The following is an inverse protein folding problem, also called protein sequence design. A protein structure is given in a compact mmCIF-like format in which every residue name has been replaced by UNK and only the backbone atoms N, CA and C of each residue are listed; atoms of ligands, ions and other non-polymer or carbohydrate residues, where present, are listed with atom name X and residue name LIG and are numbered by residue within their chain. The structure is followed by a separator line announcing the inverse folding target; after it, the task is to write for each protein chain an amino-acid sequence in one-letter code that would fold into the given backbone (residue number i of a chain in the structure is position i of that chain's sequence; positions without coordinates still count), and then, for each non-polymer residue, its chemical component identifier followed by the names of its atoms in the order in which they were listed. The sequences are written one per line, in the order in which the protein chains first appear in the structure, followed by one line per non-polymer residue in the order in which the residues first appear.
data_IF_151427618224
#
_entry.id   IF_151427618224
#
_cell.length_a   1.000
_cell.length_b   1.000
_cell.length_c   1.000
_cell.angle_alpha   90.00
_cell.angle_beta   90.00
_cell.angle_gamma   90.00
#
_symmetry.space_group_name_H-M   'P 1'
#
loop_
_entity.id
_entity.type
_entity.pdbx_description
1 polymer ?
#
# COMPACT_ATOMS: atom_id res chain seq x y z
N UNK A 1 5.04 21.40 -4.74
CA UNK A 1 5.78 20.95 -3.31
C UNK A 1 6.50 20.59 -3.98
N UNK A 2 7.97 20.32 -4.78
CA UNK A 2 8.88 19.22 -4.94
C UNK A 2 9.42 18.45 -3.80
N UNK A 3 9.33 17.19 -3.85
CA UNK A 3 9.51 16.05 -3.02
C UNK A 3 10.86 15.28 -3.66
N UNK A 4 12.44 15.34 -2.57
CA UNK A 4 13.69 14.86 -3.23
C UNK A 4 13.80 13.02 -3.95
N UNK A 5 12.48 12.68 -3.84
CA UNK A 5 12.68 11.50 -4.57
C UNK A 5 11.58 11.55 -5.72
N UNK A 6 12.37 12.05 -6.85
CA UNK A 6 12.09 12.46 -8.08
C UNK A 6 12.58 12.22 -9.53
N UNK A 7 12.03 11.63 -11.02
CA UNK A 7 12.85 11.53 -11.73
C UNK A 7 11.74 12.90 -13.12
N UNK A 8 13.08 13.24 -13.34
CA UNK A 8 12.19 14.23 -14.17
C UNK A 8 10.76 15.11 -13.32
N UNK A 9 10.84 15.88 -12.42
CA UNK A 9 10.14 16.05 -11.52
C UNK A 9 8.68 15.29 -11.93
N UNK A 10 8.64 14.19 -11.37
CA UNK A 10 7.41 12.95 -11.33
C UNK A 10 7.95 12.25 -10.14
N UNK A 11 7.71 12.37 -9.10
CA UNK A 11 7.37 11.52 -7.75
C UNK A 11 7.25 10.13 -7.30
N UNK A 12 8.74 9.76 -7.30
CA UNK A 12 8.59 7.91 -7.37
C UNK A 12 7.81 7.45 -6.67
N UNK A 13 7.48 7.97 -5.47
CA UNK A 13 6.86 6.64 -4.66
C UNK A 13 4.89 6.57 -4.73
N UNK A 14 4.64 7.71 -5.03
CA UNK A 14 2.89 7.81 -6.32
C UNK A 14 3.40 6.91 -7.19
N UNK A 15 3.96 6.72 -8.26
CA UNK A 15 4.44 5.83 -9.59
C UNK A 15 4.35 4.35 -8.86
N UNK A 16 5.13 4.30 -8.21
CA UNK A 16 5.30 2.63 -7.37
C UNK A 16 4.38 2.26 -6.38
N UNK A 17 3.77 3.08 -5.55
CA UNK A 17 2.55 2.37 -5.46
C UNK A 17 1.44 2.07 -5.83
N UNK A 18 0.89 2.07 -7.21
CA UNK A 18 -0.04 1.61 -7.91
C UNK A 18 0.35 0.34 -7.95
N UNK A 19 1.28 -0.61 -7.79
CA UNK A 19 1.57 -1.74 -8.08
C UNK A 19 1.43 -2.21 -7.41
N UNK A 20 1.71 -2.16 -5.62
CA UNK A 20 1.47 -3.45 -4.89
C UNK A 20 0.10 -2.91 -3.96
N UNK A 21 -0.41 -1.53 -3.94
CA UNK A 21 -1.85 -0.94 -3.80
C UNK A 21 -3.45 -2.45 -4.72
N UNK A 22 -2.30 -2.69 -6.02
CA UNK A 22 -3.48 -3.01 -7.06
C UNK A 22 -3.29 -4.76 -6.65
N UNK A 23 -2.00 -5.13 -6.67
CA UNK A 23 -1.77 -6.58 -6.25
C UNK A 23 -2.34 -7.15 -5.01
N UNK A 24 -2.38 -6.18 -3.60
CA UNK A 24 -2.99 -6.59 -2.57
C UNK A 24 -4.38 -6.84 -2.86
N UNK A 25 -5.39 -5.56 -3.50
CA UNK A 25 -6.58 -5.76 -3.84
C UNK A 25 -6.69 -6.82 -4.14
N UNK A 26 -6.05 -7.16 -5.44
CA UNK A 26 -6.55 -8.34 -6.03
C UNK A 26 -6.36 -9.66 -5.20
N UNK A 27 -5.24 -9.93 -4.27
CA UNK A 27 -5.01 -11.04 -3.74
C UNK A 27 -6.46 -10.90 -2.67
N UNK A 28 -7.07 -9.88 -2.26
CA UNK A 28 -8.40 -10.45 -0.85
C UNK A 28 -9.21 -10.54 -2.29
N UNK A 29 -9.29 -10.29 -3.47
CA UNK A 29 -10.75 -10.72 -4.53
C UNK A 29 -10.85 -12.08 -4.72
N UNK A 30 -9.08 -12.85 -4.90
CA UNK A 30 -9.14 -14.22 -5.09
C UNK A 30 -9.25 -14.84 -3.84
N UNK A 31 -9.02 -14.10 -2.36
CA UNK A 31 -9.55 -14.79 -1.30
C UNK A 31 -11.48 -15.26 -1.66
N UNK A 32 -11.83 -14.30 -1.19
CA UNK A 32 -12.90 -14.02 -1.58
C UNK A 32 -13.80 -14.51 -2.97
N UNK A 33 -13.50 -15.02 -3.89
CA UNK A 33 -13.66 -15.51 -5.18
C UNK A 33 -13.71 -17.39 -4.35
N UNK A 34 -12.57 -17.62 -4.06
CA UNK A 34 -12.00 -18.91 -2.87
C UNK A 34 -12.97 -19.57 -2.65
N UNK A 35 -13.99 -18.65 -1.83
CA UNK A 35 -15.36 -18.90 -0.91
C UNK A 35 -15.78 -19.61 -1.35
N UNK A 36 -16.77 -19.58 -2.92
CA UNK A 36 -17.51 -19.87 -4.02
C UNK A 36 -17.14 -20.13 -5.30
N UNK A 37 -15.94 -20.72 -5.07
CA UNK A 37 -14.96 -21.39 -6.42
C UNK A 37 -15.33 -22.82 -6.32
N UNK A 38 -15.25 -23.41 -6.99
CA UNK A 38 -15.34 -24.94 -7.53
C UNK A 38 -13.89 -25.33 -6.99
N UNK A 39 -13.09 -24.34 -7.66
CA UNK A 39 -11.73 -24.61 -7.65
C UNK A 39 -10.93 -23.58 -6.35
N UNK A 40 -11.13 -24.13 -5.25
CA UNK A 40 -10.85 -22.89 -4.28
C UNK A 40 -9.26 -22.58 -4.23
N UNK A 41 -8.63 -24.01 -4.26
CA UNK A 41 -6.65 -24.08 -4.11
C UNK A 41 -6.18 -23.01 -5.30
N UNK A 42 -6.71 -23.20 -6.72
CA UNK A 42 -6.30 -22.00 -7.56
C UNK A 42 -6.12 -21.16 -7.05
N UNK A 43 -7.66 -20.28 -6.22
CA UNK A 43 -7.78 -19.03 -6.15
C UNK A 43 -6.97 -18.71 -5.50
N UNK A 44 -6.84 -19.69 -3.63
CA UNK A 44 -5.98 -19.16 -2.71
C UNK A 44 -4.24 -19.12 -3.03
N UNK A 45 -3.87 -20.06 -4.11
CA UNK A 45 -2.43 -19.68 -4.76
C UNK A 45 -2.57 -18.81 -5.27
N UNK A 46 -3.25 -18.37 -6.32
CA UNK A 46 -3.18 -16.89 -7.12
C UNK A 46 -3.25 -15.73 -6.07
N UNK A 47 -4.15 -15.31 -4.97
CA UNK A 47 -3.74 -14.78 -3.88
C UNK A 47 -2.41 -15.08 -3.02
N UNK A 48 -2.16 -15.71 -2.88
CA UNK A 48 -0.35 -15.46 -2.13
C UNK A 48 0.18 -15.51 -2.62
N UNK A 49 0.61 -15.32 -3.83
CA UNK A 49 1.63 -15.12 -5.33
C UNK A 49 1.66 -13.42 -5.01
N UNK A 50 0.08 -12.83 -5.35
CA UNK A 50 -0.16 -11.24 -5.98
C UNK A 50 -0.01 -10.95 -4.34
N UNK A 51 -0.25 -11.62 -2.74
CA UNK A 51 -0.26 -11.01 -1.65
C UNK A 51 1.47 -10.41 -1.73
N UNK A 52 2.43 -11.81 -2.07
CA UNK A 52 4.05 -11.76 -1.56
C UNK A 52 4.36 -10.57 -2.50
N UNK A 53 3.90 -10.74 -3.88
CA UNK A 53 4.40 -9.50 -4.95
C UNK A 53 4.32 -8.11 -4.42
N UNK A 54 2.69 -8.26 -4.01
CA UNK A 54 2.06 -6.89 -3.41
C UNK A 54 3.22 -6.21 -2.25
N UNK A 55 3.42 -7.11 -0.89
CA UNK A 55 4.08 -6.80 0.22
C UNK A 55 5.75 -6.24 -0.38
N UNK A 56 6.17 -7.31 -1.36
CA UNK A 56 7.39 -6.78 -1.70
C UNK A 56 7.58 -5.83 -2.58
N UNK A 57 6.34 -4.95 -3.33
CA UNK A 57 6.65 -4.02 -3.82
C UNK A 57 5.90 -2.80 -3.26
N UNK A 58 5.29 -2.80 -1.72
CA UNK A 58 5.02 -1.78 -0.55
C UNK A 58 6.41 -1.67 0.15
N UNK A 59 7.33 -2.60 -0.05
CA UNK A 59 8.50 -2.24 0.70
C UNK A 59 9.81 -1.39 -0.02
N UNK A 60 9.77 -1.82 -1.22
CA UNK A 60 10.18 -0.87 -2.33
C UNK A 60 9.43 0.27 -2.19
N UNK A 61 8.38 0.69 -2.41
CA UNK A 61 7.78 1.90 -2.41
C UNK A 61 7.65 2.81 -1.22
N UNK A 62 7.88 2.17 0.10
CA UNK A 62 7.84 2.96 1.04
C UNK A 62 9.65 3.38 1.23
N UNK A 63 10.72 3.43 0.82
CA UNK A 63 12.04 3.48 0.80
C UNK A 63 11.77 5.22 0.06
N UNK A 64 11.15 5.63 -1.48
CA UNK A 64 11.28 6.92 -1.94
C UNK A 64 9.64 7.37 -0.69
N UNK A 65 9.01 6.94 -0.68
CA UNK A 65 8.05 7.02 0.52
C UNK A 65 8.46 8.13 1.95
N UNK A 66 9.18 7.42 2.33
CA UNK A 66 10.49 8.28 4.02
C UNK A 66 11.15 9.18 3.29
N UNK A 67 11.75 8.99 2.01
CA UNK A 67 12.51 10.31 2.10
C UNK A 67 11.82 11.99 1.46
N UNK A 68 10.86 11.25 1.06
CA UNK A 68 9.53 12.74 0.28
C UNK A 68 8.92 12.70 1.80
N UNK A 69 8.53 11.97 2.99
CA UNK A 69 8.27 12.76 4.44
C UNK A 69 9.30 13.00 4.82
N UNK A 70 10.49 12.63 4.96
CA UNK A 70 11.40 13.73 6.06
C UNK A 70 11.55 15.20 5.37
N UNK A 71 11.69 15.25 3.97
CA UNK A 71 11.61 16.49 3.51
C UNK A 71 10.69 17.80 3.52
N UNK A 72 9.60 17.00 4.21
CA UNK A 72 8.33 18.02 4.22
C UNK A 72 8.19 19.09 5.54
N UNK A 73 8.81 20.19 5.22
CA UNK A 73 8.74 21.35 6.63
C UNK A 73 7.50 21.72 7.21
N UNK A 74 6.23 21.92 6.80
CA UNK A 74 5.15 22.07 6.98
C UNK A 74 4.46 20.98 8.36
N UNK A 75 4.77 21.42 9.11
CA UNK A 75 4.28 20.55 10.46
C UNK A 75 2.80 19.63 10.05
N UNK A 76 1.75 20.57 9.76
CA UNK A 76 0.73 20.00 9.80
C UNK A 76 0.59 18.90 8.55
N UNK A 77 1.31 18.97 7.71
CA UNK A 77 1.18 18.37 6.65
C UNK A 77 2.23 17.11 6.84
N UNK A 78 3.49 17.31 7.46
CA UNK A 78 3.97 16.46 7.79
C UNK A 78 3.48 15.06 8.88
N UNK A 79 2.53 15.88 10.16
CA UNK A 79 1.79 14.66 10.94
C UNK A 79 0.99 13.96 10.03
N UNK A 80 -0.03 14.79 8.82
CA UNK A 80 -0.78 13.65 8.25
C UNK A 80 0.27 12.85 7.37
N UNK A 81 1.69 12.71 7.19
CA UNK A 81 2.04 11.90 6.00
C UNK A 81 2.93 11.12 7.13
N UNK A 82 3.04 10.88 8.92
CA UNK A 82 3.65 10.05 9.58
C UNK A 82 2.40 9.16 9.87
N UNK A 83 1.26 10.03 9.94
CA UNK A 83 -0.46 9.00 10.14
C UNK A 83 -0.16 7.81 8.79
N UNK A 84 -0.58 8.36 7.74
CA UNK A 84 0.03 7.56 6.18
C UNK A 84 1.03 6.89 6.96
N UNK A 85 1.79 7.05 6.83
CA UNK A 85 3.23 6.25 7.05
C UNK A 85 2.72 4.59 8.29
N UNK A 86 2.22 5.42 9.16
CA UNK A 86 2.06 4.52 10.45
C UNK A 86 1.02 3.17 10.29
N UNK A 87 -0.06 3.68 9.47
CA UNK A 87 -1.21 2.91 8.74
C UNK A 87 -0.48 2.05 7.29
N UNK A 88 0.37 2.64 7.19
CA UNK A 88 0.99 1.38 5.78
C UNK A 88 1.69 0.15 6.66
N UNK A 89 2.31 0.88 7.41
CA UNK A 89 3.25 -0.04 8.29
C UNK A 89 2.68 -1.02 9.09
N UNK A 90 1.22 -0.79 9.57
CA UNK A 90 0.75 -1.63 10.26
C UNK A 90 0.22 -2.43 9.06
N UNK A 91 -0.36 -2.23 8.15
CA UNK A 91 -0.94 -3.07 6.73
C UNK A 91 -0.10 -3.80 6.54
N UNK A 92 1.56 -3.28 6.42
CA UNK A 92 2.73 -4.25 5.66
C UNK A 92 2.72 -5.10 7.01
N UNK A 93 2.82 -4.89 8.31
CA UNK A 93 2.69 -5.73 9.30
C UNK A 93 1.97 -6.85 9.25
N UNK A 94 0.51 -6.98 9.04
CA UNK A 94 -0.35 -7.45 8.65
C UNK A 94 -0.60 -8.80 7.57
N UNK A 95 0.10 -8.66 6.47
CA UNK A 95 1.03 -8.94 5.38
C UNK A 95 2.01 -9.76 5.79
N UNK A 96 2.42 -9.17 6.59
CA UNK A 96 3.70 -9.92 6.76
C UNK A 96 3.37 -11.51 7.35
N UNK A 97 2.38 -11.12 8.83
CA UNK A 97 1.98 -12.26 9.56
C UNK A 97 0.85 -13.16 8.38
N UNK A 98 -0.13 -12.41 7.89
CA UNK A 98 -0.42 -13.01 6.57
C UNK A 98 -0.47 -14.55 6.28
N UNK A 99 1.10 -14.08 5.45
CA UNK A 99 2.33 -14.78 4.29
C UNK A 99 2.42 -15.77 5.10
N UNK A 100 2.95 -15.17 6.57
CA UNK A 100 3.58 -16.31 7.66
C UNK A 100 2.88 -17.43 7.96
N UNK A 101 1.29 -17.18 8.12
CA UNK A 101 0.33 -18.19 8.56
C UNK A 101 -0.03 -18.61 7.42
N UNK A 102 -0.19 -18.27 6.19
CA UNK A 102 -0.70 -19.34 5.04
C UNK A 102 0.77 -20.02 4.55
N UNK A 103 2.00 -19.99 4.87
CA UNK A 103 3.07 -20.53 4.80
C UNK A 103 2.93 -22.15 5.88
N UNK A 104 2.52 -21.31 7.18
CA UNK A 104 2.25 -22.41 8.40
C UNK A 104 0.98 -23.33 8.01
N UNK A 105 -0.34 -23.34 6.60
CA UNK A 105 -0.93 -24.20 6.75
C UNK A 105 -2.38 -23.50 7.52
N UNK A 106 -2.46 -22.25 8.08
CA UNK A 106 -3.43 -22.03 8.74
C UNK A 106 -4.57 -21.89 7.85
N UNK A 107 -5.82 -22.30 8.56
CA UNK A 107 -7.04 -22.09 8.07
C UNK A 107 -7.25 -21.03 7.39
N UNK A 108 -8.23 -20.45 6.51
CA UNK A 108 -8.16 -19.49 5.48
C UNK A 108 -9.10 -18.55 5.91
N UNK A 109 -9.85 -18.79 7.51
CA UNK A 109 -10.58 -17.45 8.29
C UNK A 109 -9.43 -16.04 8.57
N UNK A 110 -8.81 -16.93 9.09
CA UNK A 110 -7.11 -15.59 10.31
C UNK A 110 -7.00 -14.92 8.90
N UNK A 111 -6.00 -15.54 7.94
CA UNK A 111 -5.53 -15.17 6.99
C UNK A 111 -6.91 -13.88 6.15
N UNK A 112 -7.97 -14.37 5.97
CA UNK A 112 -9.01 -13.51 5.16
C UNK A 112 -9.30 -11.90 6.10
N UNK A 113 -9.35 -12.57 7.35
CA UNK A 113 -9.73 -11.25 8.08
C UNK A 113 -8.47 -10.31 8.20
N UNK A 114 -7.37 -10.86 8.35
CA UNK A 114 -6.11 -9.81 8.33
C UNK A 114 -6.11 -9.17 7.07
N UNK A 115 -6.48 -9.90 5.52
CA UNK A 115 -6.62 -9.13 4.19
C UNK A 115 -7.88 -8.12 4.33
N UNK A 116 -8.55 -8.30 4.85
CA UNK A 116 -9.71 -7.42 4.87
C UNK A 116 -9.48 -6.18 5.94
N UNK A 117 -9.08 -6.48 7.00
CA UNK A 117 -8.56 -5.28 7.86
C UNK A 117 -7.31 -4.34 6.95
N UNK A 118 -6.50 -5.12 6.49
CA UNK A 118 -5.31 -4.83 5.74
C UNK A 118 -5.53 -3.91 4.79
N UNK A 119 -7.05 -4.08 3.90
CA UNK A 119 -7.23 -3.54 2.66
C UNK A 119 -7.86 -1.95 3.04
N UNK A 120 -8.44 -2.46 4.32
CA UNK A 120 -9.19 -0.84 5.08
C UNK A 120 -8.50 0.04 5.24
N UNK A 121 -7.42 -0.32 6.12
CA UNK A 121 -6.26 0.66 6.32
C UNK A 121 -5.42 0.86 5.17
N UNK A 122 -5.47 0.16 3.88
CA UNK A 122 -5.04 0.93 2.88
C UNK A 122 -5.63 2.08 2.00
N UNK A 123 -6.93 1.63 2.47
CA UNK A 123 -8.05 2.38 2.31
C UNK A 123 -7.56 4.04 2.46
N UNK A 124 -8.21 4.24 4.28
CA UNK A 124 -7.94 4.88 4.70
C UNK A 124 -6.53 5.67 4.57
N UNK A 125 -5.25 4.97 4.20
CA UNK A 125 -3.96 5.46 4.23
C UNK A 125 -3.85 6.23 2.86
N UNK A 126 -4.55 5.53 1.73
CA UNK A 126 -4.72 5.69 0.20
C UNK A 126 -5.78 7.73 0.16
N UNK A 127 -6.55 7.75 0.93
CA UNK A 127 -7.07 8.98 1.22
C UNK A 127 -6.40 9.85 1.87
N UNK A 128 -5.16 9.91 2.98
CA UNK A 128 -4.33 10.56 3.54
C UNK A 128 -3.29 10.94 2.28
N UNK A 129 -2.76 10.25 1.73
CA UNK A 129 -1.62 10.09 0.35
C UNK A 129 -2.74 11.22 -0.70
N UNK A 130 -4.00 10.58 -1.05
CA UNK A 130 -4.24 11.67 -1.81
C UNK A 130 -4.55 13.40 -1.60
N UNK A 131 -4.75 13.39 0.08
CA UNK A 131 -5.02 14.57 0.62
C UNK A 131 -3.43 15.72 1.04
N UNK A 132 -2.50 14.56 0.71
CA UNK A 132 -1.03 15.58 0.53
C UNK A 132 -0.94 15.70 -0.84
N UNK A 133 -1.51 14.93 -1.46
CA UNK A 133 -0.97 15.21 -3.30
C UNK A 133 -1.94 16.67 -4.07
N UNK A 134 -3.42 16.52 -3.87
CA UNK A 134 -4.40 16.93 -3.91
C UNK A 134 -4.56 18.55 -3.17
N UNK A 135 -4.66 17.93 -2.00
CA UNK A 135 -4.71 19.53 -0.95
C UNK A 135 -3.80 20.71 -0.95
N UNK A 136 -2.34 19.63 -0.49
CA UNK A 136 -1.49 20.50 -0.24
C UNK A 136 -0.35 20.36 -1.01
N UNK A 137 -0.34 20.09 -2.38
CA UNK A 137 0.54 20.00 -3.61
C UNK A 137 1.80 19.07 -2.99
N UNK A 138 2.07 18.22 -2.41
CA UNK A 138 2.98 17.38 -2.00
C UNK A 138 3.23 16.34 -3.38
N UNK A 139 4.84 16.53 -3.57
CA UNK A 139 5.25 16.35 -5.14
C UNK A 139 5.13 16.49 -6.57
N UNK A 140 3.71 17.58 -6.17
CA UNK A 140 3.47 18.22 -7.59
C UNK A 140 4.31 19.58 -7.90
N UNK A 141 4.80 19.60 -8.96
CA UNK A 141 5.54 20.78 -9.17
C UNK A 141 4.90 21.62 -10.23
N UNK A 142 4.47 23.19 -9.75
CA UNK A 142 3.68 23.79 -10.08
C UNK A 142 4.59 24.96 -10.68
N UNK A 143 5.69 24.61 -11.25
CA UNK A 143 6.56 25.83 -11.94
C UNK A 143 6.43 26.01 -13.60
N UNK A 144 5.58 25.04 -14.11
CA UNK A 144 5.45 24.60 -15.08
C UNK A 144 3.99 25.01 -15.84
N UNK A 145 2.86 25.54 -14.86
CA UNK A 145 1.45 26.30 -15.10
C UNK A 145 1.56 27.71 -15.16
N UNK A 146 2.38 28.33 -16.61
CA UNK A 146 1.94 29.42 -16.57
C UNK A 146 1.12 29.22 -17.84
#
# INVERSE_FOLDING_TARGET
MRTPASISSHPIHPMLITIPVGLLIFSLICDLIALFSAEPDVWLLVAFFTMVGGFIGALIAAIPGVIDLLSIDDAKIKKIGFTHMALNLIAVTLYAVNIWLRVEGTSTGTPLILSVVAVALLGVSGWLGAEMVHKYGVGVDTSTAK
#
